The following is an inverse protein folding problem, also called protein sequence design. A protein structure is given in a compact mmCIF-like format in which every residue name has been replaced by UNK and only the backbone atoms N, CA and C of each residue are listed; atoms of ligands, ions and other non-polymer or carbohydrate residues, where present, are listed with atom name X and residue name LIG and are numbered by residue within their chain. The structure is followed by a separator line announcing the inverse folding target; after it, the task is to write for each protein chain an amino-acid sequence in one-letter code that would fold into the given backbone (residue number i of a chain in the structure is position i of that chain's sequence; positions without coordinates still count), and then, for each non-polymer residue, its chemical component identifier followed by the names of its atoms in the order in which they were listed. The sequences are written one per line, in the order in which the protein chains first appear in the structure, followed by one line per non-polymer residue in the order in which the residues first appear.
data_IF_610595935588
#
_entry.id   IF_610595935588
#
_cell.length_a   1.000
_cell.length_b   1.000
_cell.length_c   1.000
_cell.angle_alpha   90.00
_cell.angle_beta   90.00
_cell.angle_gamma   90.00
#
_symmetry.space_group_name_H-M   'P 1'
#
loop_
_entity.id
_entity.type
_entity.pdbx_description
1 polymer ?
#
# COMPACT_ATOMS: atom_id res chain seq x y z
N UNK A 1 -27.77 -40.87 13.27
CA UNK A 1 -28.20 -39.81 12.13
C UNK A 1 -27.51 -38.61 12.07
N UNK A 2 -27.47 -37.92 13.16
CA UNK A 2 -27.13 -36.42 13.68
C UNK A 2 -25.57 -36.04 13.48
N UNK A 3 -25.00 -37.12 13.29
CA UNK A 3 -23.20 -37.00 12.98
C UNK A 3 -23.32 -37.34 11.64
N UNK A 4 -24.13 -37.70 10.67
CA UNK A 4 -24.10 -37.82 9.21
C UNK A 4 -24.49 -36.67 8.64
N UNK A 5 -25.78 -35.68 9.07
CA UNK A 5 -25.84 -34.93 8.81
C UNK A 5 -25.05 -33.74 8.97
N UNK A 6 -24.55 -33.70 10.16
CA UNK A 6 -23.09 -32.72 10.39
C UNK A 6 -22.24 -32.95 9.21
N UNK A 7 -21.18 -33.88 8.77
CA UNK A 7 -20.50 -34.53 8.47
C UNK A 7 -21.09 -33.81 6.70
N UNK A 8 -22.05 -33.57 6.33
CA UNK A 8 -23.19 -33.53 5.07
C UNK A 8 -22.98 -32.12 5.29
N UNK A 9 -23.04 -31.08 6.13
CA UNK A 9 -23.50 -29.82 6.02
C UNK A 9 -21.84 -29.37 5.82
N UNK A 10 -20.79 -30.13 6.79
CA UNK A 10 -19.36 -29.58 6.55
C UNK A 10 -18.99 -29.90 5.10
N UNK A 11 -19.46 -31.06 4.86
CA UNK A 11 -18.83 -31.39 3.13
C UNK A 11 -19.55 -30.47 2.48
N UNK A 12 -20.84 -29.80 2.46
CA UNK A 12 -20.94 -28.74 1.21
C UNK A 12 -20.61 -27.34 2.26
N UNK A 13 -19.93 -26.85 3.15
CA UNK A 13 -19.73 -25.82 3.48
C UNK A 13 -18.32 -25.74 3.04
N UNK A 14 -17.37 -26.55 2.65
CA UNK A 14 -16.40 -26.55 1.96
C UNK A 14 -16.31 -26.51 0.41
N UNK A 15 -17.50 -27.59 -0.54
CA UNK A 15 -17.53 -26.97 -1.75
C UNK A 15 -18.11 -25.32 -2.02
N UNK A 16 -18.47 -24.87 -0.96
CA UNK A 16 -19.29 -23.53 -1.28
C UNK A 16 -18.06 -22.32 -0.29
N UNK A 17 -16.90 -22.83 -0.46
CA UNK A 17 -15.08 -22.62 0.19
C UNK A 17 -15.93 -21.85 1.69
N UNK A 18 -16.75 -21.97 2.27
CA UNK A 18 -17.04 -21.95 3.48
C UNK A 18 -16.20 -22.69 4.87
N UNK A 19 -14.79 -22.29 4.64
CA UNK A 19 -13.94 -23.39 5.54
C UNK A 19 -14.08 -23.25 6.99
N UNK A 20 -14.32 -21.63 7.55
CA UNK A 20 -14.55 -21.50 8.82
C UNK A 20 -15.11 -22.21 9.36
N UNK A 21 -16.61 -21.65 8.73
CA UNK A 21 -17.83 -22.25 9.03
C UNK A 21 -18.00 -24.24 9.61
N UNK A 22 -17.28 -24.74 8.47
CA UNK A 22 -17.21 -26.20 8.56
C UNK A 22 -16.73 -26.47 9.34
N UNK A 23 -15.14 -25.63 9.65
CA UNK A 23 -14.70 -25.95 10.90
C UNK A 23 -15.26 -25.37 12.49
N UNK A 24 -15.55 -24.43 12.87
CA UNK A 24 -16.39 -23.88 13.85
C UNK A 24 -17.82 -24.68 14.15
N UNK A 25 -18.77 -24.86 13.10
CA UNK A 25 -19.52 -25.49 12.95
C UNK A 25 -20.24 -26.46 14.47
N UNK A 26 -18.98 -27.70 14.44
CA UNK A 26 -19.81 -28.73 15.79
C UNK A 26 -19.70 -27.79 17.20
N UNK A 27 -18.74 -26.99 17.27
CA UNK A 27 -18.78 -26.49 18.14
C UNK A 27 -19.53 -25.07 18.60
N UNK A 28 -19.72 -24.68 17.72
CA UNK A 28 -20.96 -23.45 17.85
C UNK A 28 -22.15 -24.03 17.72
N UNK A 29 -22.65 -25.22 17.62
CA UNK A 29 -23.92 -25.83 17.71
C UNK A 29 -23.92 -25.84 18.84
N UNK A 30 -22.88 -26.36 20.17
CA UNK A 30 -22.72 -26.33 21.35
C UNK A 30 -23.19 -25.10 22.20
N UNK A 31 -22.25 -24.39 21.42
CA UNK A 31 -22.74 -22.95 22.10
C UNK A 31 -24.06 -22.63 21.90
N UNK A 32 -24.78 -22.39 20.72
CA UNK A 32 -25.92 -22.07 20.50
C UNK A 32 -27.11 -23.15 21.14
N UNK A 33 -26.78 -23.86 21.33
CA UNK A 33 -27.64 -25.36 22.35
C UNK A 33 -27.73 -24.30 23.88
N UNK A 34 -26.49 -24.22 24.33
CA UNK A 34 -26.59 -23.72 26.11
C UNK A 34 -26.77 -22.15 26.12
N UNK A 35 -26.61 -21.57 25.18
CA UNK A 35 -27.06 -19.93 25.02
C UNK A 35 -28.47 -19.71 24.43
N UNK A 36 -29.45 -21.08 24.16
CA UNK A 36 -30.73 -20.83 23.22
C UNK A 36 -30.41 -19.72 22.64
N UNK A 37 -29.42 -19.98 21.41
CA UNK A 37 -29.91 -18.80 20.43
C UNK A 37 -30.67 -19.18 19.23
N UNK A 38 -31.35 -17.96 19.07
CA UNK A 38 -32.53 -18.23 17.94
C UNK A 38 -31.68 -18.67 16.19
N UNK A 39 -32.49 -19.18 15.56
CA UNK A 39 -32.26 -19.89 14.58
C UNK A 39 -31.24 -18.40 13.65
N UNK A 40 -32.14 -17.66 13.32
CA UNK A 40 -31.40 -15.99 12.87
C UNK A 40 -30.11 -15.52 13.54
N UNK A 41 -29.89 -16.05 14.96
CA UNK A 41 -28.47 -15.46 15.56
C UNK A 41 -27.50 -16.70 15.50
N UNK A 42 -27.69 -18.18 15.22
CA UNK A 42 -27.07 -19.30 14.89
C UNK A 42 -26.23 -18.59 13.45
N UNK A 43 -27.26 -18.22 12.79
CA UNK A 43 -26.94 -18.37 10.90
C UNK A 43 -26.03 -17.25 11.05
N UNK A 44 -26.51 -15.76 11.53
CA UNK A 44 -25.18 -14.71 11.39
C UNK A 44 -23.94 -14.84 12.28
N UNK A 45 -23.96 -15.18 13.20
CA UNK A 45 -22.86 -15.56 13.95
C UNK A 45 -21.98 -16.38 12.92
N UNK A 46 -22.29 -17.83 12.22
CA UNK A 46 -21.57 -18.71 11.75
C UNK A 46 -21.25 -17.44 10.51
N UNK A 47 -22.24 -17.13 9.65
CA UNK A 47 -21.70 -16.36 8.55
C UNK A 47 -20.64 -14.80 8.89
N UNK A 48 -20.91 -14.51 9.59
CA UNK A 48 -19.87 -13.34 10.29
C UNK A 48 -18.73 -13.96 10.65
N UNK A 49 -18.16 -15.17 11.77
CA UNK A 49 -16.99 -15.77 11.53
C UNK A 49 -16.35 -16.06 10.13
N UNK A 50 -17.26 -16.49 9.62
CA UNK A 50 -16.61 -17.20 7.82
C UNK A 50 -16.13 -15.57 7.12
N UNK A 51 -17.48 -14.68 7.22
CA UNK A 51 -16.73 -13.06 6.95
C UNK A 51 -15.56 -12.59 7.28
N UNK A 52 -15.73 -12.72 8.38
CA UNK A 52 -14.17 -12.32 9.24
C UNK A 52 -13.17 -12.67 8.51
N UNK A 53 -13.10 -14.34 8.61
CA UNK A 53 -12.29 -15.08 8.81
C UNK A 53 -11.83 -15.08 7.01
N UNK A 54 -12.66 -14.68 6.20
CA UNK A 54 -11.92 -14.28 4.84
C UNK A 54 -11.39 -13.14 4.06
N UNK A 55 -12.05 -11.90 5.04
CA UNK A 55 -11.76 -10.91 4.76
C UNK A 55 -10.15 -10.62 5.84
N UNK A 56 -9.70 -11.25 6.68
CA UNK A 56 -8.57 -11.58 7.23
C UNK A 56 -7.57 -12.11 6.70
N UNK A 57 -7.60 -13.49 5.96
CA UNK A 57 -7.00 -13.92 5.04
C UNK A 57 -6.81 -12.79 3.94
N UNK A 58 -7.51 -12.35 3.32
CA UNK A 58 -7.58 -11.42 2.00
C UNK A 58 -7.13 -10.19 2.33
N UNK A 59 -6.83 -9.32 3.18
CA UNK A 59 -5.48 -8.14 3.64
C UNK A 59 -4.35 -9.10 4.25
N UNK A 60 -4.20 -10.29 4.68
CA UNK A 60 -2.89 -10.89 5.10
C UNK A 60 -2.28 -11.42 3.51
N UNK A 61 -3.34 -11.85 2.53
CA UNK A 61 -2.84 -12.32 1.19
C UNK A 61 -2.09 -10.88 0.24
N UNK A 62 -3.53 -9.86 0.16
CA UNK A 62 -2.72 -8.40 0.09
C UNK A 62 -1.62 -8.05 0.50
N UNK A 63 -1.25 -7.37 1.49
CA UNK A 63 -0.14 -7.53 2.26
C UNK A 63 1.22 -8.03 1.77
N UNK A 64 0.86 -9.18 1.60
CA UNK A 64 2.31 -10.00 1.44
C UNK A 64 2.80 -9.61 -0.25
N UNK A 65 1.11 -9.70 -1.32
CA UNK A 65 1.75 -9.40 -2.49
C UNK A 65 2.18 -7.93 -2.66
N UNK A 66 1.69 -7.09 -1.48
CA UNK A 66 2.53 -5.47 -1.80
C UNK A 66 4.29 -5.46 -1.90
N UNK A 67 4.79 -6.52 -1.30
CA UNK A 67 5.93 -6.15 -1.50
C UNK A 67 6.57 -5.10 -0.23
N UNK A 68 5.92 -4.83 0.55
CA UNK A 68 6.11 -3.71 1.66
C UNK A 68 7.73 -4.33 2.16
N UNK A 69 8.77 -3.49 2.19
CA UNK A 69 10.11 -3.98 3.16
C UNK A 69 10.09 -3.84 4.42
N UNK A 70 9.15 -3.46 4.93
CA UNK A 70 8.47 -3.44 6.56
C UNK A 70 7.11 -2.93 6.52
N UNK A 71 5.97 -3.31 7.64
CA UNK A 71 4.95 -3.31 7.81
C UNK A 71 4.94 -1.53 8.95
N UNK A 72 4.57 -0.68 8.10
CA UNK A 72 4.52 0.27 9.29
C UNK A 72 3.10 1.05 9.04
N UNK A 73 2.28 1.98 10.23
CA UNK A 73 0.83 1.87 10.41
C UNK A 73 1.10 3.24 10.68
N UNK A 74 0.11 4.34 10.27
CA UNK A 74 -0.39 5.81 10.66
C UNK A 74 -0.41 5.61 12.24
N UNK A 75 -0.62 4.47 13.17
CA UNK A 75 -0.61 4.78 14.65
C UNK A 75 0.90 4.47 15.18
N UNK A 76 1.54 4.34 14.43
CA UNK A 76 3.03 4.08 14.86
C UNK A 76 4.26 5.35 14.15
N UNK A 77 3.15 6.13 13.85
CA UNK A 77 3.80 7.36 13.53
C UNK A 77 4.08 8.77 14.69
N UNK A 78 5.05 9.16 15.11
CA UNK A 78 5.17 9.99 15.48
C UNK A 78 5.29 11.18 15.65
N UNK A 79 4.12 11.73 15.11
CA UNK A 79 3.42 13.31 15.25
C UNK A 79 4.31 14.07 16.09
N UNK A 80 4.70 13.96 17.60
CA UNK A 80 5.13 15.03 18.23
C UNK A 80 6.85 15.56 17.78
N UNK A 81 7.14 14.28 17.17
CA UNK A 81 8.50 14.74 16.46
C UNK A 81 8.22 15.66 14.66
N UNK A 82 7.45 14.58 14.22
CA UNK A 82 7.65 15.58 13.12
C UNK A 82 6.24 16.53 12.54
N UNK A 83 6.36 17.80 13.54
CA UNK A 83 5.01 18.64 13.55
C UNK A 83 4.92 19.61 12.03
N UNK A 84 5.66 19.42 11.18
CA UNK A 84 5.48 20.30 9.68
C UNK A 84 4.36 19.26 8.94
N UNK A 85 3.91 18.23 9.66
CA UNK A 85 2.53 17.68 8.82
C UNK A 85 1.49 18.05 9.01
N UNK A 86 0.48 18.51 8.67
CA UNK A 86 -1.04 18.54 9.37
C UNK A 86 -1.65 17.15 9.74
N UNK A 87 -1.32 16.65 10.48
CA UNK A 87 -2.51 15.28 11.05
C UNK A 87 -4.03 15.43 10.56
N UNK A 88 -4.32 16.75 10.48
CA UNK A 88 -5.80 16.59 9.80
C UNK A 88 -5.47 16.12 7.80
N UNK A 89 -4.51 17.16 7.46
CA UNK A 89 -4.54 16.09 5.69
C UNK A 89 -3.88 14.90 5.61
N UNK A 90 -3.10 14.27 6.63
CA UNK A 90 -2.99 13.03 7.09
C UNK A 90 -3.99 11.77 6.92
N UNK A 91 -5.08 12.37 7.81
CA UNK A 91 -6.34 11.62 7.89
C UNK A 91 -7.80 11.83 7.16
N UNK A 92 -7.52 12.97 6.14
CA UNK A 92 -8.02 12.92 5.01
C UNK A 92 -7.75 11.45 3.94
N UNK A 93 -6.38 11.80 3.53
CA UNK A 93 -5.46 10.72 2.94
C UNK A 93 -5.91 9.18 3.32
N UNK A 94 -5.67 9.27 4.99
CA UNK A 94 -6.18 7.96 5.16
C UNK A 94 -7.74 7.59 4.98
N UNK A 95 -8.45 8.40 4.56
CA UNK A 95 -9.72 8.01 3.82
C UNK A 95 -9.95 7.41 2.97
N UNK A 96 -8.66 7.01 1.96
CA UNK A 96 -7.97 6.44 1.07
C UNK A 96 -8.83 7.21 -0.74
N UNK A 97 -9.69 8.00 -0.38
CA UNK A 97 -10.89 8.42 -1.53
C UNK A 97 -9.91 8.71 -2.76
N UNK A 98 -8.88 9.77 -2.46
CA UNK A 98 -8.24 9.87 -3.42
C UNK A 98 -7.36 8.81 -4.41
N UNK A 99 -7.57 7.22 -3.83
CA UNK A 99 -7.74 5.67 -4.74
C UNK A 99 -8.87 6.18 -5.91
N UNK A 100 -9.87 6.42 -5.30
CA UNK A 100 -11.15 6.28 -6.17
C UNK A 100 -11.49 7.75 -6.39
N UNK A 101 -10.85 8.54 -6.47
CA UNK A 101 -10.50 9.87 -7.48
C UNK A 101 -9.52 9.85 -8.44
N UNK A 102 -8.57 8.82 -8.50
CA UNK A 102 -7.18 8.31 -9.58
C UNK A 102 -6.41 9.92 -9.22
N UNK A 103 -6.15 10.37 -7.84
CA UNK A 103 -5.41 11.00 -7.30
C UNK A 103 -4.13 10.53 -7.42
N UNK A 104 -2.80 11.19 -6.92
CA UNK A 104 -1.64 10.81 -6.61
C UNK A 104 -1.67 11.33 -5.67
N UNK A 105 -0.17 10.76 -4.64
CA UNK A 105 0.07 11.59 -3.71
C UNK A 105 1.53 11.47 -3.69
N UNK A 106 2.04 13.22 -2.95
CA UNK A 106 3.25 12.77 -3.19
C UNK A 106 4.16 13.44 -2.39
N UNK A 107 4.69 12.27 -1.62
CA UNK A 107 5.99 13.10 -0.17
C UNK A 107 7.17 13.65 -0.10
N UNK A 108 7.32 14.91 -0.40
CA UNK A 108 8.79 15.55 -0.34
C UNK A 108 9.14 15.83 0.41
N UNK A 109 10.45 15.88 0.63
CA UNK A 109 11.26 16.02 1.97
C UNK A 109 13.00 15.34 2.14
N UNK A 110 13.59 15.98 3.31
CA UNK A 110 15.07 15.51 2.99
C UNK A 110 14.88 14.25 3.77
N UNK A 111 16.29 13.22 3.79
CA UNK A 111 16.05 11.98 4.36
C UNK A 111 15.45 12.08 5.33
N UNK A 112 15.10 10.95 6.13
CA UNK A 112 14.84 10.54 7.56
C UNK A 112 13.67 10.75 8.32
N UNK A 113 12.59 12.29 7.30
CA UNK A 113 11.73 12.94 7.67
C UNK A 113 10.09 11.23 7.84
N UNK A 114 10.20 11.03 7.65
CA UNK A 114 9.27 10.14 7.54
C UNK A 114 7.82 9.74 6.27
N UNK A 115 8.57 10.37 5.38
CA UNK A 115 8.23 9.98 3.57
C UNK A 115 7.57 8.33 3.45
N UNK A 116 8.79 7.27 3.52
CA UNK A 116 8.91 6.51 3.07
C UNK A 116 8.08 5.70 4.42
N UNK A 117 7.30 6.22 5.44
CA UNK A 117 7.19 5.75 6.60
C UNK A 117 5.36 5.90 6.35
N UNK A 118 5.38 6.98 5.84
CA UNK A 118 3.86 7.41 5.57
C UNK A 118 2.91 6.93 4.34
N UNK A 119 4.08 6.51 3.20
CA UNK A 119 3.65 5.87 2.00
C UNK A 119 3.33 4.56 2.26
N UNK A 120 4.33 3.73 3.27
CA UNK A 120 3.66 2.77 3.15
C UNK A 120 2.90 2.49 4.53
N UNK A 121 2.31 3.15 5.48
CA UNK A 121 1.12 3.17 6.37
C UNK A 121 -0.19 3.56 5.29
N UNK A 122 0.18 4.28 4.40
CA UNK A 122 -0.96 4.44 3.60
C UNK A 122 -1.31 3.13 2.48
N UNK A 123 -0.37 2.99 2.24
CA UNK A 123 -0.51 1.65 1.30
C UNK A 123 -0.80 0.07 2.44
N UNK A 124 -0.67 -0.12 3.43
CA UNK A 124 -1.27 -0.70 4.38
C UNK A 124 -2.68 -0.92 5.01
N UNK A 125 -3.43 0.55 5.06
CA UNK A 125 -4.22 0.87 4.83
C UNK A 125 -5.11 0.34 4.08
N UNK A 126 -5.03 1.34 2.45
CA UNK A 126 -5.27 0.63 1.72
C UNK A 126 -5.63 -1.20 1.20
N UNK A 127 -4.69 -1.86 2.08
CA UNK A 127 -4.56 -3.44 1.82
C UNK A 127 -6.13 -3.70 2.57
N UNK A 128 -5.75 -2.80 3.48
CA UNK A 128 -6.86 -3.12 4.72
C UNK A 128 -8.62 -3.14 4.50
N UNK A 129 -8.55 -1.88 3.64
CA UNK A 129 -9.78 -1.52 2.86
C UNK A 129 -9.99 -2.16 1.28
N UNK A 130 -9.14 -3.18 1.27
CA UNK A 130 -9.32 -4.49 0.25
C UNK A 130 -8.50 -3.85 -1.17
N UNK A 131 -8.13 -2.96 -1.20
CA UNK A 131 -7.29 -2.54 -2.33
C UNK A 131 -6.09 -3.40 -2.74
N UNK A 132 -5.81 -3.55 -3.86
CA UNK A 132 -4.40 -4.02 -4.64
C UNK A 132 -3.30 -3.21 -4.57
N UNK A 133 -2.18 -2.98 -3.83
CA UNK A 133 -1.06 -2.55 -3.50
C UNK A 133 0.08 -3.01 -4.25
N UNK A 134 0.73 -2.45 -4.43
CA UNK A 134 2.21 -2.91 -5.11
C UNK A 134 3.51 -1.94 -4.70
N UNK A 135 4.49 -1.98 -4.09
CA UNK A 135 5.30 -1.64 -3.29
C UNK A 135 6.70 -1.89 -4.51
N UNK A 136 7.38 -0.40 -4.49
CA UNK A 136 8.86 -0.83 -5.60
C UNK A 136 9.62 0.38 -5.59
N UNK A 137 10.82 0.86 -4.89
CA UNK A 137 12.04 1.37 -5.07
C UNK A 137 11.72 2.12 -6.73
N UNK A 138 12.28 3.25 -6.94
CA UNK A 138 12.31 3.98 -8.25
C UNK A 138 13.41 2.92 -9.04
N UNK A 139 14.20 2.37 -8.85
CA UNK A 139 15.08 1.90 -9.53
C UNK A 139 14.74 0.66 -9.84
N UNK A 140 14.07 -0.31 -8.57
CA UNK A 140 13.44 -1.67 -9.08
C UNK A 140 12.51 -1.60 -10.39
N UNK A 141 11.49 -0.58 -9.89
CA UNK A 141 10.49 -0.48 -11.33
C UNK A 141 11.11 -0.33 -12.43
N UNK A 142 12.24 0.97 -12.48
CA UNK A 142 13.00 0.78 -13.84
C UNK A 142 13.97 -0.25 -14.63
N UNK A 143 14.46 -1.67 -13.14
CA UNK A 143 15.09 -2.64 -13.70
C UNK A 143 14.06 -3.71 -14.15
N UNK A 144 13.14 -3.10 -13.69
CA UNK A 144 11.83 -4.43 -13.94
C UNK A 144 11.48 -3.96 -15.70
N UNK A 145 10.96 -2.87 -15.56
CA UNK A 145 10.42 -2.32 -16.79
C UNK A 145 11.65 -2.80 -17.97
N UNK A 146 12.91 -2.62 -18.03
CA UNK A 146 14.51 -2.61 -19.00
C UNK A 146 13.92 -3.85 -19.45
N UNK A 147 14.37 -5.03 -17.75
CA UNK A 147 14.23 -6.43 -18.15
C UNK A 147 13.29 -7.01 -19.66
N UNK A 148 11.53 -6.33 -18.60
CA UNK A 148 10.41 -6.12 -19.32
C UNK A 148 11.01 -5.83 -20.72
N UNK A 149 11.46 -4.94 -21.31
CA UNK A 149 11.82 -4.18 -22.63
C UNK A 149 12.46 -5.33 -23.56
N UNK A 150 13.63 -5.28 -22.55
CA UNK A 150 15.34 -6.58 -23.38
C UNK A 150 13.78 -8.07 -23.67
N UNK A 151 13.07 -8.51 -22.60
CA UNK A 151 12.81 -9.46 -23.48
C UNK A 151 11.02 -9.23 -23.78
N UNK A 152 10.60 -8.11 -24.87
CA UNK A 152 9.70 -7.89 -25.70
C UNK A 152 8.45 -8.32 -24.30
N UNK A 153 8.45 -7.70 -23.47
CA UNK A 153 6.95 -8.03 -22.74
C UNK A 153 6.82 -7.13 -21.81
N UNK A 154 7.43 -5.47 -22.18
CA UNK A 154 6.78 -4.46 -21.54
C UNK A 154 5.27 -3.93 -21.29
N UNK A 155 4.96 -4.13 -22.63
CA UNK A 155 3.00 -4.08 -22.83
C UNK A 155 2.55 -4.90 -21.68
N UNK A 156 3.01 -6.61 -21.49
CA UNK A 156 2.21 -7.53 -20.71
C UNK A 156 2.64 -6.76 -19.11
N UNK A 157 4.22 -6.25 -18.79
CA UNK A 157 4.35 -6.14 -17.34
C UNK A 157 3.41 -4.47 -16.65
N UNK A 158 3.35 -3.82 -17.94
CA UNK A 158 2.53 -2.69 -17.94
C UNK A 158 0.83 -2.93 -17.83
N UNK A 159 0.49 -4.03 -18.40
CA UNK A 159 -0.70 -3.81 -17.90
C UNK A 159 -1.25 -4.76 -16.80
N UNK A 160 -0.10 -5.65 -16.35
CA UNK A 160 -0.02 -5.93 -14.84
C UNK A 160 0.24 -5.07 -13.62
N UNK A 161 1.13 -4.16 -13.80
CA UNK A 161 1.13 -2.90 -13.03
C UNK A 161 -0.05 -2.30 -12.88
N UNK A 162 -0.76 -1.90 -14.09
CA UNK A 162 -1.94 -1.23 -13.88
C UNK A 162 -3.42 -2.04 -12.97
N UNK A 163 -3.27 -3.17 -12.66
CA UNK A 163 -3.96 -3.64 -12.02
C UNK A 163 -4.27 -3.58 -10.58
N UNK A 164 -2.79 -3.32 -10.32
CA UNK A 164 -2.76 -2.30 -8.63
C UNK A 164 -3.94 -0.92 -8.43
N UNK A 165 -4.54 -0.86 -8.17
CA UNK A 165 -5.01 0.38 -7.45
C UNK A 165 -4.55 1.06 -6.85
N UNK A 166 -3.54 0.62 -6.61
CA UNK A 166 -2.04 1.94 -5.73
C UNK A 166 -0.88 1.40 -5.60
N UNK A 167 0.01 2.10 -6.83
CA UNK A 167 1.19 2.06 -6.87
C UNK A 167 2.19 2.76 -5.69
N UNK A 168 3.16 2.31 -5.16
CA UNK A 168 4.42 2.96 -4.19
C UNK A 168 5.46 3.14 -5.08
N UNK A 169 5.73 4.06 -5.38
CA UNK A 169 6.85 4.22 -5.95
C UNK A 169 8.07 5.25 -4.94
N UNK A 170 9.15 4.79 -4.09
CA UNK A 170 9.85 5.44 -3.14
C UNK A 170 11.02 5.55 -3.77
N UNK A 171 11.70 6.68 -2.90
CA UNK A 171 13.18 6.90 -3.27
C UNK A 171 13.47 7.44 -4.37
N UNK A 172 12.62 7.85 -5.56
CA UNK A 172 12.96 8.88 -6.50
C UNK A 172 13.28 10.31 -5.99
N UNK A 173 14.85 10.07 -6.65
CA UNK A 173 15.86 11.27 -7.27
C UNK A 173 17.27 10.82 -6.02
N UNK A 174 17.25 9.56 -5.70
CA UNK A 174 18.64 9.02 -5.09
C UNK A 174 19.89 8.70 -5.93
N UNK A 175 19.24 8.10 -6.85
CA UNK A 175 19.59 7.47 -8.36
C UNK A 175 19.30 8.50 -9.34
N UNK A 176 20.18 8.62 -10.78
CA UNK A 176 20.39 9.48 -11.89
C UNK A 176 19.51 8.58 -12.67
N UNK A 177 18.61 8.38 -13.42
CA UNK A 177 17.73 7.42 -14.11
C UNK A 177 18.33 7.83 -15.90
N UNK A 178 18.95 6.58 -16.77
CA UNK A 178 19.27 7.26 -18.07
C UNK A 178 17.99 7.04 -18.74
N UNK A 179 18.28 7.88 -20.04
CA UNK A 179 17.05 8.07 -21.21
C UNK A 179 16.80 7.03 -21.03
N UNK A 180 16.65 5.90 -21.34
CA UNK A 180 15.70 4.72 -21.44
C UNK A 180 14.94 4.61 -20.23
N UNK A 181 15.42 4.53 -19.03
CA UNK A 181 14.76 4.44 -17.79
C UNK A 181 13.65 5.52 -17.80
N UNK A 182 14.08 6.90 -17.99
CA UNK A 182 13.13 7.69 -18.00
C UNK A 182 12.12 7.86 -18.65
N UNK A 183 12.18 7.06 -20.07
CA UNK A 183 11.15 6.56 -21.40
C UNK A 183 10.43 5.61 -20.60
N UNK A 184 11.08 4.82 -19.90
CA UNK A 184 9.96 3.68 -19.31
C UNK A 184 9.20 4.22 -18.12
N UNK A 185 9.74 4.80 -17.02
CA UNK A 185 8.98 5.77 -16.37
C UNK A 185 7.65 6.79 -16.65
N UNK A 186 7.98 7.05 -17.98
CA UNK A 186 7.06 7.94 -18.29
C UNK A 186 5.94 6.79 -18.94
N UNK A 187 6.29 6.07 -19.34
CA UNK A 187 5.12 4.62 -20.12
C UNK A 187 4.48 4.89 -18.90
N UNK A 188 4.91 4.43 -17.57
CA UNK A 188 4.50 3.86 -16.78
C UNK A 188 3.44 4.89 -16.28
N UNK A 189 3.92 6.08 -15.83
CA UNK A 189 3.10 6.96 -15.74
C UNK A 189 2.05 7.06 -16.30
N UNK A 190 1.66 7.23 -17.44
CA UNK A 190 1.00 7.36 -18.46
C UNK A 190 -0.33 5.97 -18.68
N UNK A 191 0.35 4.80 -18.46
CA UNK A 191 -0.46 3.81 -18.48
C UNK A 191 -1.32 3.87 -17.24
N UNK A 192 -1.07 4.58 -15.78
CA UNK A 192 -1.88 4.72 -14.85
C UNK A 192 -2.55 6.25 -14.72
N UNK A 193 -2.52 7.20 -15.44
CA UNK A 193 -2.44 8.60 -15.53
C UNK A 193 -4.02 8.20 -15.34
N UNK A 194 -4.93 9.14 -15.04
CA UNK A 194 -6.65 8.94 -14.63
C UNK A 194 -7.12 7.44 -14.53
N UNK A 195 -6.47 6.24 -14.42
CA UNK A 195 -7.03 4.84 -14.28
C UNK A 195 -6.53 4.66 -13.08
N UNK A 196 -5.44 4.82 -11.82
CA UNK A 196 -5.03 4.26 -11.00
C UNK A 196 -3.56 5.07 -10.36
N UNK A 197 -3.96 5.43 -9.03
CA UNK A 197 -3.15 6.60 -8.24
C UNK A 197 -1.92 5.71 -7.84
N UNK A 198 -0.96 6.50 -7.75
CA UNK A 198 0.40 6.51 -7.43
C UNK A 198 0.78 7.35 -5.99
N UNK A 199 1.19 6.59 -4.94
CA UNK A 199 2.11 7.08 -4.54
C UNK A 199 3.55 7.59 -4.43
N UNK A 200 4.10 8.65 -4.67
CA UNK A 200 5.58 8.94 -4.95
C UNK A 200 6.18 9.44 -3.58
N UNK A 201 7.76 8.89 -3.80
CA UNK A 201 8.08 9.53 -1.97
C UNK A 201 9.96 10.32 -2.95
N UNK A 202 10.13 11.21 -2.88
CA UNK A 202 11.33 11.81 -3.64
C UNK A 202 11.74 13.05 -2.19
N UNK A 203 13.45 13.02 -1.88
CA UNK A 203 14.24 13.96 -1.76
C UNK A 203 14.44 15.03 -2.04
N UNK A 204 14.11 15.13 -3.63
CA UNK A 204 14.27 16.04 -4.59
C UNK A 204 13.28 17.39 -4.60
N UNK A 205 13.14 18.46 -4.99
CA UNK A 205 11.97 19.00 -5.46
C UNK A 205 11.93 19.12 -7.03
N UNK A 206 10.71 19.23 -7.53
CA UNK A 206 10.21 19.40 -8.78
C UNK A 206 10.90 19.97 -9.36
N UNK A 207 11.71 21.10 -9.55
CA UNK A 207 12.60 21.73 -10.38
C UNK A 207 13.99 20.98 -10.34
N UNK A 208 14.16 19.87 -9.62
CA UNK A 208 15.41 18.96 -9.98
C UNK A 208 15.04 17.82 -10.62
N UNK A 209 13.52 17.63 -10.81
CA UNK A 209 13.81 16.33 -11.64
C UNK A 209 13.68 16.16 -12.67
N UNK A 210 14.54 17.54 -14.06
CA UNK A 210 15.03 17.57 -14.48
C UNK A 210 16.52 16.68 -14.93
N UNK A 211 17.43 17.18 -13.48
CA UNK A 211 18.44 16.18 -13.12
C UNK A 211 18.41 15.13 -13.12
N UNK A 212 17.35 14.43 -12.67
CA UNK A 212 16.80 13.32 -12.53
C UNK A 212 16.83 12.26 -13.45
N UNK A 213 16.25 12.62 -14.61
CA UNK A 213 16.04 11.76 -15.47
C UNK A 213 16.50 12.29 -16.85
N UNK A 214 17.23 13.29 -16.90
CA UNK A 214 18.31 13.21 -17.85
C UNK A 214 18.22 14.03 -18.89
N UNK A 215 16.50 14.29 -18.98
CA UNK A 215 15.85 15.10 -20.14
C UNK A 215 14.59 16.13 -19.19
N UNK A 216 14.93 17.01 -19.36
CA UNK A 216 14.25 18.37 -18.80
C UNK A 216 12.97 18.05 -19.46
N UNK A 217 12.60 17.97 -20.80
CA UNK A 217 11.36 17.70 -21.74
C UNK A 217 10.13 16.89 -21.22
N UNK A 218 11.36 15.81 -20.89
CA UNK A 218 10.59 14.07 -20.69
C UNK A 218 10.15 14.65 -19.10
N UNK A 219 10.98 15.41 -17.96
CA UNK A 219 10.56 15.23 -16.80
C UNK A 219 9.58 16.02 -16.86
N UNK A 220 9.04 17.44 -17.49
CA UNK A 220 8.26 17.89 -17.34
C UNK A 220 6.76 17.38 -18.01
N UNK A 221 6.96 16.59 -19.10
CA UNK A 221 5.86 15.75 -19.10
C UNK A 221 5.26 14.79 -18.70
N UNK A 222 6.48 13.96 -17.60
CA UNK A 222 6.09 13.38 -16.32
C UNK A 222 5.28 13.43 -15.43
N UNK A 223 5.99 15.13 -14.66
CA UNK A 223 5.17 16.03 -14.40
C UNK A 223 4.23 16.17 -14.51
N UNK A 224 3.61 17.13 -15.62
CA UNK A 224 2.43 17.22 -16.05
C UNK A 224 1.37 16.27 -15.71
N UNK A 225 1.72 14.95 -16.17
CA UNK A 225 0.86 13.71 -15.57
C UNK A 225 0.74 13.40 -14.05
N UNK A 226 1.56 13.60 -13.42
CA UNK A 226 1.46 13.02 -11.97
C UNK A 226 1.05 14.19 -10.93
N UNK A 227 1.32 15.59 -11.38
CA UNK A 227 0.55 16.65 -10.76
C UNK A 227 -0.69 17.50 -10.87
N UNK A 228 -1.60 16.95 -11.78
CA UNK A 228 -2.55 17.15 -12.29
C UNK A 228 -3.73 16.75 -11.48
N UNK A 229 -3.59 15.91 -11.01
CA UNK A 229 -4.24 15.56 -9.67
C UNK A 229 -2.76 14.81 -8.68
N UNK A 230 -3.14 15.42 -7.95
CA UNK A 230 -2.01 15.45 -6.94
C UNK A 230 -2.08 15.86 -5.36
N UNK A 231 -2.33 15.19 -4.42
CA UNK A 231 -1.31 15.43 -3.12
C UNK A 231 -0.18 15.55 -2.64
N UNK A 232 0.29 16.88 -2.65
CA UNK A 232 1.62 17.12 -2.65
C UNK A 232 1.93 17.46 -0.78
N UNK A 233 2.29 16.69 -0.28
CA UNK A 233 2.59 16.80 1.00
C UNK A 233 4.46 16.88 1.12
N UNK A 234 4.59 18.12 1.57
CA UNK A 234 6.15 18.57 1.75
C UNK A 234 6.48 18.56 3.32
N UNK A 235 7.43 17.85 3.77
CA UNK A 235 7.67 17.48 4.96
C UNK A 235 9.20 18.14 4.94
N UNK A 236 9.23 18.77 6.00
CA UNK A 236 10.73 19.17 6.46
C UNK A 236 11.03 19.17 8.21
N UNK A 237 12.12 19.05 8.21
CA UNK A 237 12.78 18.74 9.64
C UNK A 237 13.88 17.82 9.93
N UNK A 238 14.17 17.54 11.03
CA UNK A 238 15.09 16.56 11.36
C UNK A 238 15.16 14.90 11.18
N UNK A 239 16.13 14.53 10.80
CA UNK A 239 16.05 12.91 10.17
C UNK A 239 15.46 12.04 11.72
N UNK A 240 14.50 11.21 11.45
CA UNK A 240 13.61 10.68 12.89
C UNK A 240 15.46 9.52 12.91
N UNK A 241 16.18 8.86 11.77
CA UNK A 241 16.69 7.77 11.96
C UNK A 241 18.04 8.54 13.16
N UNK A 242 18.01 10.00 12.99
CA UNK A 242 19.47 10.37 14.08
C UNK A 242 18.93 10.86 15.64
N UNK A 243 18.16 10.86 15.63
CA UNK A 243 17.15 10.83 17.21
C UNK A 243 17.92 9.95 18.13
N UNK A 244 18.14 8.79 18.13
CA UNK A 244 18.63 8.10 19.01
C UNK A 244 20.15 8.07 18.90
N UNK A 245 20.81 7.98 18.07
CA UNK A 245 22.05 8.87 17.97
C UNK A 245 22.47 9.97 18.66
N UNK A 246 21.67 10.81 18.40
CA UNK A 246 22.39 12.12 19.46
C UNK A 246 21.87 12.14 20.51
N UNK A 247 20.37 10.87 20.81
CA UNK A 247 20.86 10.96 22.58
C UNK A 247 21.79 10.43 23.05
N UNK A 248 22.60 9.49 22.60
CA UNK A 248 23.45 8.63 22.85
C UNK A 248 25.12 9.39 22.79
N UNK A 249 24.94 10.17 22.08
CA UNK A 249 26.26 11.05 21.85
C UNK A 249 26.27 12.38 22.79
N UNK A 250 24.77 12.78 23.69
CA UNK A 250 24.58 13.56 24.63
C UNK A 250 24.78 13.30 25.92
N UNK A 251 24.32 11.67 26.34
CA UNK A 251 24.92 10.88 27.23
C UNK A 251 26.11 10.57 27.29
N UNK A 252 27.09 10.86 26.04
CA UNK A 252 29.02 10.54 26.45
C UNK A 252 29.46 11.47 26.92
N UNK A 253 29.09 12.40 26.68
CA UNK A 253 29.37 14.45 27.11
C UNK A 253 29.14 14.25 28.20
N UNK A 254 28.40 13.82 29.38
CA UNK A 254 28.10 13.93 30.41
C UNK A 254 28.61 12.86 31.31
#
# INVERSE_FOLDING_TARGET
MANMQLQQIQGNLEKLKMYRMAEILPEFLKVAADRKLGHQDFIEGLIEEEISFKTERSIKYKLKRARFPLIKTLDGFDFSFQTTISKEKLNELANLSFIDRKENVIFLGPPGVGKTHLAISLGVKACESKYTVMFLTANDLIAQLTGSLADRTLHQELKRLSQYKLIIVDEIGYLPIDQVGANLFFQFITSRYEKGSIIITSNKSFSNWGQIFADNVLATAILDRLLHHANVVNIKGESYRLKDRKKELIRQEK
#
